data_IF_043671598472
#
_entry.id   IF_043671598472
#
_cell.length_a   1.000
_cell.length_b   1.000
_cell.length_c   1.000
_cell.angle_alpha   90.00
_cell.angle_beta   90.00
_cell.angle_gamma   90.00
#
_symmetry.space_group_name_H-M   'P 1'
#
loop_
_entity.id
_entity.type
_entity.pdbx_description
1 polymer ?
#
# COMPACT_ATOMS: atom_id res chain seq x y z
N UNK A 1 -38.42 17.33 24.30
CA UNK A 1 -37.06 17.97 24.32
C UNK A 1 -35.86 17.23 25.03
N UNK A 2 -34.26 17.36 23.89
CA UNK A 2 -33.40 16.88 24.09
C UNK A 2 -32.91 17.77 25.41
N UNK A 3 -31.74 17.38 26.66
CA UNK A 3 -31.56 18.69 27.65
C UNK A 3 -30.53 19.01 26.86
N UNK A 4 -29.82 19.86 26.83
CA UNK A 4 -28.58 20.92 25.90
C UNK A 4 -27.31 20.20 26.24
N UNK A 5 -26.52 20.23 25.35
CA UNK A 5 -25.10 20.03 25.87
C UNK A 5 -24.63 20.28 26.83
N UNK A 6 -23.79 19.34 27.70
CA UNK A 6 -22.98 20.40 29.03
C UNK A 6 -21.38 19.93 28.85
N UNK A 7 -20.96 21.88 29.48
CA UNK A 7 -19.54 21.31 28.90
C UNK A 7 -18.70 20.42 29.57
N UNK A 8 -17.71 19.76 28.98
CA UNK A 8 -16.99 18.94 30.29
C UNK A 8 -15.31 20.00 30.23
N UNK A 9 -16.02 20.73 31.81
CA UNK A 9 -14.34 21.48 32.11
C UNK A 9 -13.13 20.38 32.40
N UNK A 10 -12.03 21.04 32.45
CA UNK A 10 -11.01 20.09 32.61
C UNK A 10 -10.39 21.67 33.76
N UNK A 11 -9.39 21.56 34.57
CA UNK A 11 -8.95 22.12 35.53
C UNK A 11 -7.22 22.24 34.71
N UNK A 12 -6.65 22.87 34.53
CA UNK A 12 -5.21 22.86 33.98
C UNK A 12 -4.38 23.77 35.10
N UNK A 13 -3.47 22.46 35.82
CA UNK A 13 -2.56 22.75 36.94
C UNK A 13 -1.61 23.41 35.67
N UNK A 14 -0.19 23.38 36.61
CA UNK A 14 1.38 24.07 35.85
C UNK A 14 1.76 23.16 35.09
N UNK A 15 1.48 21.62 36.24
CA UNK A 15 2.03 20.29 35.44
C UNK A 15 1.34 19.91 34.44
N UNK A 16 0.18 20.37 34.30
CA UNK A 16 -0.86 19.83 32.76
C UNK A 16 -0.36 20.92 31.57
N UNK A 17 -0.15 22.09 31.94
CA UNK A 17 0.32 23.05 30.86
C UNK A 17 1.63 22.39 30.20
N UNK A 18 2.83 22.33 31.28
CA UNK A 18 3.88 21.61 30.69
C UNK A 18 3.81 20.17 29.88
N UNK A 19 3.00 19.73 30.19
CA UNK A 19 2.57 18.21 29.28
C UNK A 19 2.01 19.10 28.13
N UNK A 20 0.94 19.52 27.76
CA UNK A 20 0.47 20.52 26.63
C UNK A 20 1.51 20.73 25.89
N UNK A 21 2.54 21.42 26.70
CA UNK A 21 3.45 22.32 25.16
C UNK A 21 4.43 21.02 25.06
N UNK A 22 4.89 20.36 25.88
CA UNK A 22 5.99 19.27 25.38
C UNK A 22 5.24 18.50 24.52
N UNK A 23 4.03 18.12 24.39
CA UNK A 23 2.82 17.51 23.11
C UNK A 23 3.07 18.10 22.03
N UNK A 24 2.46 19.39 22.05
CA UNK A 24 2.67 20.50 21.18
C UNK A 24 3.90 20.25 20.53
N UNK A 25 4.97 20.38 21.04
CA UNK A 25 6.24 20.29 20.34
C UNK A 25 6.27 19.17 19.72
N UNK A 26 5.52 18.14 20.45
CA UNK A 26 5.99 16.54 19.75
C UNK A 26 5.17 16.70 18.61
N UNK A 27 3.95 17.17 18.39
CA UNK A 27 2.94 16.81 17.70
C UNK A 27 3.74 17.50 16.49
N UNK A 28 4.03 18.94 16.35
CA UNK A 28 4.88 19.66 15.72
C UNK A 28 6.12 19.01 14.76
N UNK A 29 6.61 18.42 15.61
CA UNK A 29 8.09 17.21 15.45
C UNK A 29 7.37 16.31 14.39
N UNK A 30 6.44 15.81 14.63
CA UNK A 30 5.72 14.25 13.70
C UNK A 30 5.07 15.35 12.51
N UNK A 31 4.37 16.35 12.35
CA UNK A 31 3.77 16.86 11.31
C UNK A 31 5.14 17.53 10.29
N UNK A 32 5.49 18.29 10.71
CA UNK A 32 7.24 18.53 9.80
C UNK A 32 7.82 17.37 9.22
N UNK A 33 7.91 16.00 9.82
CA UNK A 33 8.56 14.73 9.36
C UNK A 33 8.10 14.54 8.30
N UNK A 34 6.55 14.35 8.07
CA UNK A 34 5.46 13.79 7.25
C UNK A 34 5.25 14.20 5.86
N UNK A 35 6.31 14.00 4.85
CA UNK A 35 5.86 14.24 3.49
C UNK A 35 5.02 13.19 3.04
N UNK A 36 3.55 14.19 2.21
CA UNK A 36 2.82 13.41 1.85
C UNK A 36 2.14 14.07 -0.03
N UNK A 37 1.29 13.08 -0.76
CA UNK A 37 1.12 13.66 -2.46
C UNK A 37 0.21 12.65 -2.41
N UNK A 38 -0.79 12.96 -3.24
CA UNK A 38 -1.96 12.24 -3.44
C UNK A 38 -2.16 12.40 -5.24
N UNK A 39 -2.75 11.78 -5.90
CA UNK A 39 -3.31 11.91 -7.01
C UNK A 39 -4.56 10.93 -7.82
N UNK A 40 -4.82 11.54 -8.52
CA UNK A 40 -6.36 10.99 -9.60
C UNK A 40 -6.32 10.65 -10.94
N UNK A 41 -6.12 9.32 -11.17
CA UNK A 41 -5.93 8.60 -12.37
C UNK A 41 -7.04 8.26 -13.22
N UNK A 42 -7.48 9.46 -14.25
CA UNK A 42 -8.50 8.69 -14.89
C UNK A 42 -8.83 7.54 -16.00
N UNK A 43 -9.55 6.72 -15.95
CA UNK A 43 -10.00 5.58 -16.86
C UNK A 43 -9.04 4.03 -16.29
N UNK A 44 -8.79 3.96 -14.74
CA UNK A 44 -7.78 3.20 -14.23
C UNK A 44 -9.18 2.59 -13.82
N UNK A 45 -10.27 1.41 -14.05
CA UNK A 45 -11.27 0.99 -13.35
C UNK A 45 -11.52 -0.31 -13.52
N UNK A 46 -12.41 -0.84 -12.76
CA UNK A 46 -12.51 -2.55 -12.86
C UNK A 46 -13.08 -3.09 -14.08
N UNK A 47 -14.03 -2.51 -14.83
CA UNK A 47 -14.19 -3.19 -16.25
C UNK A 47 -13.51 -3.02 -17.02
N UNK A 48 -12.62 -2.37 -17.46
CA UNK A 48 -11.14 -1.81 -17.75
C UNK A 48 -10.56 -3.24 -17.63
N UNK A 49 -10.12 -3.34 -16.66
CA UNK A 49 -8.72 -4.32 -16.22
C UNK A 49 -9.72 -5.90 -16.36
N UNK A 50 -10.83 -6.24 -16.24
CA UNK A 50 -11.42 -7.23 -16.25
C UNK A 50 -11.26 -7.18 -17.31
N UNK A 51 -12.06 -6.76 -18.84
CA UNK A 51 -11.38 -6.69 -20.23
C UNK A 51 -10.49 -7.25 -20.77
N UNK A 52 -9.11 -7.22 -19.93
CA UNK A 52 -8.06 -7.61 -20.12
C UNK A 52 -7.74 -8.88 -19.98
N UNK A 53 -8.46 -9.47 -18.70
CA UNK A 53 -8.46 -10.88 -18.26
C UNK A 53 -7.51 -10.59 -17.12
N UNK A 54 -7.41 -9.58 -16.21
CA UNK A 54 -6.73 -9.33 -15.34
C UNK A 54 -7.55 -9.08 -13.87
N UNK A 55 -6.93 -9.44 -12.85
CA UNK A 55 -7.29 -8.73 -11.51
C UNK A 55 -7.15 -7.55 -11.05
N UNK A 56 -8.44 -6.84 -10.79
CA UNK A 56 -7.82 -5.15 -10.84
C UNK A 56 -6.50 -4.81 -9.83
N UNK A 57 -6.82 -5.56 -8.50
CA UNK A 57 -5.98 -5.46 -7.12
C UNK A 57 -4.55 -5.63 -7.48
N UNK A 58 -4.05 -6.90 -8.27
CA UNK A 58 -3.24 -6.95 -8.39
C UNK A 58 -2.00 -6.30 -9.80
N UNK A 59 -3.05 -5.71 -10.53
CA UNK A 59 -2.73 -4.48 -11.29
C UNK A 59 -2.32 -3.67 -10.88
N UNK A 60 -3.22 -3.14 -9.53
CA UNK A 60 -2.55 -1.73 -8.61
C UNK A 60 -1.42 -1.96 -8.14
N UNK A 61 -1.37 -3.59 -7.72
CA UNK A 61 -0.21 -4.06 -6.44
C UNK A 61 1.02 -4.05 -7.56
N UNK A 62 1.50 -4.16 -8.91
CA UNK A 62 2.35 -4.22 -10.09
C UNK A 62 2.57 -3.34 -10.24
N UNK A 63 1.27 -1.75 -10.22
CA UNK A 63 1.73 -0.66 -10.91
C UNK A 63 2.47 -0.15 -9.92
N UNK A 64 2.62 -0.20 -8.15
CA UNK A 64 3.36 -0.13 -7.61
C UNK A 64 4.92 -1.27 -7.31
N UNK A 65 5.08 -2.26 -7.79
CA UNK A 65 6.51 -2.93 -7.58
C UNK A 65 7.03 -2.11 -8.74
N UNK A 66 6.38 -2.20 -9.84
CA UNK A 66 7.08 -1.47 -10.78
C UNK A 66 7.39 -0.03 -11.07
N UNK A 67 6.78 1.12 -10.18
CA UNK A 67 7.07 2.45 -9.87
C UNK A 67 8.18 2.24 -9.20
N UNK A 68 8.17 1.17 -8.41
CA UNK A 68 9.51 1.50 -7.53
C UNK A 68 10.75 1.00 -8.03
N UNK A 69 10.63 0.06 -9.06
CA UNK A 69 11.74 -0.78 -9.63
C UNK A 69 12.38 0.03 -10.16
N UNK A 70 11.79 1.26 -11.06
CA UNK A 70 11.94 2.17 -12.26
C UNK A 70 12.81 2.97 -11.45
N UNK A 71 12.19 3.67 -10.15
CA UNK A 71 12.72 5.06 -9.65
C UNK A 71 14.04 3.94 -9.13
N UNK A 72 14.42 3.21 -8.51
CA UNK A 72 15.66 2.29 -7.35
C UNK A 72 16.26 1.25 -8.53
N UNK A 73 15.97 0.48 -9.42
CA UNK A 73 16.55 -0.65 -9.84
C UNK A 73 16.56 -1.90 -9.01
N UNK A 74 15.48 -2.32 -8.16
CA UNK A 74 15.18 -3.15 -7.56
C UNK A 74 13.68 -3.42 -6.86
N UNK A 75 13.37 -4.63 -6.49
CA UNK A 75 12.35 -5.16 -5.68
C UNK A 75 12.23 -4.58 -4.74
N UNK A 76 11.11 -4.32 -3.76
CA UNK A 76 10.71 -4.01 -2.33
C UNK A 76 9.71 -4.86 -2.11
N UNK A 77 10.40 -4.97 -0.58
CA UNK A 77 9.62 -5.63 -0.14
C UNK A 77 8.37 -5.05 0.59
N UNK A 78 7.55 -5.85 0.47
CA UNK A 78 6.50 -5.12 0.06
C UNK A 78 5.08 -6.10 1.11
N UNK A 79 4.43 -4.88 1.78
CA UNK A 79 3.52 -5.62 2.45
C UNK A 79 1.77 -5.02 1.86
N UNK A 80 0.89 -5.65 1.93
CA UNK A 80 -0.43 -5.49 1.54
C UNK A 80 -1.24 -6.27 2.34
N UNK A 81 -2.28 -5.25 2.83
CA UNK A 81 -3.39 -6.38 4.28
C UNK A 81 -4.18 -6.88 3.59
N UNK A 82 -4.36 -7.91 3.69
CA UNK A 82 -5.51 -8.93 3.97
C UNK A 82 -6.22 -9.15 4.90
N UNK A 83 -7.82 -8.38 4.75
CA UNK A 83 -8.66 -8.87 5.37
C UNK A 83 -8.60 -10.26 6.33
N UNK A 84 -9.23 -10.65 7.47
CA UNK A 84 -9.44 -11.76 8.27
C UNK A 84 -10.48 -11.71 8.89
N UNK A 85 -11.57 -11.05 8.11
CA UNK A 85 -13.04 -10.71 9.08
C UNK A 85 -13.67 -11.90 9.10
N UNK A 86 -13.89 -13.09 8.22
CA UNK A 86 -14.41 -14.21 7.43
C UNK A 86 -13.70 -14.91 8.97
N UNK A 87 -12.72 -14.83 10.11
CA UNK A 87 -12.33 -15.72 11.46
C UNK A 87 -13.11 -15.09 12.46
N UNK A 88 -13.26 -15.73 13.37
CA UNK A 88 -13.88 -15.26 14.86
C UNK A 88 -12.23 -14.66 15.37
N UNK A 89 -12.84 -13.32 15.59
CA UNK A 89 -11.71 -11.99 15.57
C UNK A 89 -10.39 -11.60 14.79
N UNK A 90 -10.95 -12.24 13.60
CA UNK A 90 -10.04 -12.20 12.63
C UNK A 90 -9.68 -10.68 12.15
N UNK A 91 -8.40 -10.32 12.31
CA UNK A 91 -7.84 -8.72 11.96
C UNK A 91 -7.65 -8.87 10.57
N UNK A 92 -6.08 -8.88 10.26
CA UNK A 92 -5.42 -8.88 9.33
C UNK A 92 -4.32 -9.99 8.89
N UNK A 93 -4.05 -10.44 7.75
CA UNK A 93 -2.87 -11.12 7.16
C UNK A 93 -2.18 -10.52 6.17
N UNK A 94 -0.75 -11.01 5.81
CA UNK A 94 0.20 -9.96 4.73
C UNK A 94 -0.24 -10.52 3.24
N UNK A 95 -0.61 -9.97 2.39
CA UNK A 95 -0.10 -10.43 0.95
C UNK A 95 1.09 -9.83 0.82
N UNK A 96 2.26 -10.47 -0.15
CA UNK A 96 3.71 -10.00 -0.36
C UNK A 96 3.40 -9.54 -1.68
N UNK A 97 3.15 -8.63 -2.24
CA UNK A 97 3.13 -8.42 -4.23
C UNK A 97 4.72 -8.53 -4.27
N UNK A 98 5.85 -8.31 -3.73
CA UNK A 98 6.65 -8.55 -4.15
C UNK A 98 6.89 -10.51 -4.50
N UNK A 99 7.47 -11.00 -5.51
CA UNK A 99 7.39 -12.06 -6.06
C UNK A 99 8.30 -12.28 -7.04
N UNK A 100 9.18 -13.37 -7.49
CA UNK A 100 9.39 -13.59 -8.16
C UNK A 100 9.51 -13.34 -9.73
N UNK A 101 7.94 -13.43 -10.11
CA UNK A 101 7.08 -13.02 -10.87
C UNK A 101 6.71 -11.84 -11.06
N UNK A 102 6.29 -10.82 -9.89
CA UNK A 102 6.48 -9.55 -10.11
C UNK A 102 7.80 -9.17 -10.39
N UNK A 103 8.99 -9.47 -9.96
CA UNK A 103 10.14 -8.93 -10.67
C UNK A 103 10.52 -9.26 -11.76
N UNK A 104 10.14 -10.24 -12.25
CA UNK A 104 10.15 -10.68 -14.11
C UNK A 104 9.19 -9.30 -14.90
N UNK A 105 8.29 -9.27 -14.05
CA UNK A 105 7.59 -8.48 -14.73
C UNK A 105 8.03 -7.20 -14.63
N UNK A 106 8.83 -6.66 -13.41
CA UNK A 106 9.30 -5.51 -13.86
C UNK A 106 10.83 -5.30 -14.68
N UNK A 107 11.71 -6.31 -14.50
CA UNK A 107 12.56 -6.34 -15.68
C UNK A 107 11.53 -6.15 -17.27
N UNK A 108 10.69 -6.92 -17.48
CA UNK A 108 10.12 -7.02 -18.99
C UNK A 108 9.98 -5.66 -19.38
N UNK A 109 9.32 -4.86 -17.78
CA UNK A 109 8.77 -3.34 -18.45
C UNK A 109 10.29 -2.34 -18.41
N UNK A 110 11.06 -2.59 -17.24
CA UNK A 110 11.76 -2.21 -17.99
C UNK A 110 13.41 -2.01 -19.07
N UNK A 111 13.21 -2.97 -19.74
CA UNK A 111 13.88 -3.46 -20.74
C UNK A 111 13.44 -3.05 -22.21
N UNK A 112 13.84 -1.83 -22.64
CA UNK A 112 13.93 -1.70 -24.22
C UNK A 112 13.71 -2.80 -25.36
N UNK A 113 13.61 -3.94 -24.96
CA UNK A 113 13.94 -4.86 -26.16
C UNK A 113 12.68 -6.12 -26.23
N UNK A 114 12.26 -5.31 -24.85
CA UNK A 114 10.71 -6.40 -24.60
C UNK A 114 9.81 -6.20 -25.20
N UNK A 115 8.71 -6.90 -26.18
CA UNK A 115 7.82 -6.88 -26.77
C UNK A 115 6.76 -6.42 -25.84
N UNK A 116 5.97 -5.43 -26.77
CA UNK A 116 4.51 -5.69 -25.80
C UNK A 116 3.89 -6.73 -25.26
N UNK A 117 4.17 -7.51 -26.55
CA UNK A 117 3.55 -9.41 -25.75
C UNK A 117 3.96 -10.15 -24.94
N UNK A 118 5.66 -9.39 -24.52
CA UNK A 118 6.12 -9.84 -23.89
C UNK A 118 5.79 -9.37 -22.31
N UNK A 119 5.93 -8.03 -22.23
CA UNK A 119 5.35 -6.68 -21.23
C UNK A 119 3.93 -7.73 -20.28
N UNK A 120 2.85 -7.85 -21.64
CA UNK A 120 1.75 -8.52 -20.84
C UNK A 120 1.51 -9.90 -20.62
N UNK A 121 2.51 -10.57 -21.35
CA UNK A 121 2.56 -12.11 -20.93
C UNK A 121 3.17 -11.89 -19.39
N UNK A 122 4.37 -10.94 -19.02
CA UNK A 122 4.77 -11.19 -17.58
C UNK A 122 3.61 -10.63 -16.41
N UNK A 123 2.81 -9.40 -16.94
CA UNK A 123 1.76 -9.03 -16.39
C UNK A 123 1.16 -9.65 -16.15
N UNK A 124 0.03 -10.68 -16.59
CA UNK A 124 -0.52 -12.02 -16.33
C UNK A 124 -0.26 -12.69 -15.65
N UNK A 125 1.23 -13.31 -15.59
CA UNK A 125 1.70 -14.16 -14.82
C UNK A 125 1.89 -13.61 -13.37
N UNK A 126 2.44 -12.35 -12.99
CA UNK A 126 2.45 -11.61 -12.07
C UNK A 126 1.23 -11.50 -11.08
N UNK A 127 0.18 -10.94 -11.85
CA UNK A 127 -1.38 -10.73 -11.38
C UNK A 127 -1.83 -11.41 -11.03
N UNK A 128 -1.53 -12.87 -11.74
CA UNK A 128 -2.01 -14.79 -11.74
C UNK A 128 -1.52 -14.68 -9.93
N UNK A 129 -0.13 -14.69 -9.78
CA UNK A 129 0.52 -15.18 -8.73
C UNK A 129 0.30 -14.13 -7.70
N UNK A 130 -0.25 -12.89 -7.66
CA UNK A 130 -0.92 -12.35 -6.83
C UNK A 130 -2.36 -12.77 -6.00
N UNK A 131 -2.98 -12.64 -7.07
CA UNK A 131 -4.20 -13.13 -7.14
C UNK A 131 -4.08 -14.37 -6.24
N UNK A 132 -3.35 -15.74 -6.60
CA UNK A 132 -3.04 -17.10 -5.56
C UNK A 132 -2.44 -16.81 -4.39
N UNK A 133 -1.77 -15.34 -3.85
CA UNK A 133 -1.94 -15.00 -2.45
C UNK A 133 -2.17 -14.44 -2.08
N UNK A 134 -3.44 -13.69 -2.36
CA UNK A 134 -4.98 -13.15 -1.68
C UNK A 134 -5.67 -13.77 -1.76
N UNK A 135 -5.76 -15.25 -2.49
CA UNK A 135 -6.24 -16.05 -1.83
C UNK A 135 -5.86 -16.94 -1.08
N UNK A 136 -4.77 -17.37 -0.99
CA UNK A 136 -4.13 -18.33 0.22
C UNK A 136 -4.21 -17.27 1.79
N UNK A 137 -3.72 -16.05 1.59
CA UNK A 137 -4.33 -15.14 2.99
C UNK A 137 -5.67 -15.04 3.61
N UNK A 138 -6.60 -14.80 2.66
CA UNK A 138 -7.45 -14.63 2.81
C UNK A 138 -8.33 -15.84 3.26
N UNK A 139 -7.99 -17.28 2.96
CA UNK A 139 -8.01 -18.18 3.57
C UNK A 139 -7.12 -19.25 4.49
N UNK A 140 -6.58 -18.04 5.49
CA UNK A 140 -5.77 -17.91 6.82
C UNK A 140 -4.60 -19.42 6.22
N UNK A 141 -4.04 -18.95 4.95
CA UNK A 141 -2.68 -19.79 4.98
C UNK A 141 -1.40 -18.86 4.57
N UNK A 142 -1.80 -18.12 4.61
CA UNK A 142 -0.86 -16.79 4.61
C UNK A 142 -0.18 -17.20 6.32
N UNK A 143 1.30 -16.81 5.90
CA UNK A 143 2.55 -17.11 6.53
C UNK A 143 3.04 -16.15 7.49
N UNK A 144 2.97 -14.53 7.48
CA UNK A 144 3.37 -13.32 7.95
C UNK A 144 2.87 -13.70 9.17
N UNK A 145 1.43 -14.07 9.60
CA UNK A 145 1.06 -13.94 11.54
C UNK A 145 1.37 -15.22 11.55
N UNK A 146 1.84 -15.98 10.72
CA UNK A 146 1.99 -17.41 11.44
C UNK A 146 3.72 -17.37 12.08
N UNK A 147 4.68 -17.05 11.41
CA UNK A 147 5.96 -16.05 11.60
C UNK A 147 5.94 -15.56 12.59
N UNK A 148 5.35 -14.37 12.77
CA UNK A 148 4.86 -13.56 14.38
C UNK A 148 4.62 -14.30 15.28
N UNK A 149 3.44 -15.40 15.57
CA UNK A 149 2.79 -15.95 16.13
C UNK A 149 4.19 -16.81 17.00
N UNK A 150 4.85 -17.83 15.98
CA UNK A 150 6.39 -18.16 16.64
C UNK A 150 7.48 -18.23 16.91
N UNK A 151 7.29 -16.41 16.34
CA UNK A 151 8.33 -15.72 16.95
C UNK A 151 7.97 -15.36 18.91
N UNK A 152 6.58 -14.59 18.59
CA UNK A 152 6.29 -14.11 20.09
C UNK A 152 6.16 -15.20 20.88
N UNK A 153 5.81 -16.20 20.45
CA UNK A 153 5.74 -17.81 21.93
C UNK A 153 7.09 -17.96 22.27
N UNK A 154 7.91 -18.04 21.25
CA UNK A 154 9.57 -18.45 21.26
C UNK A 154 10.47 -17.25 22.69
N UNK A 155 9.70 -16.04 22.22
CA UNK A 155 10.18 -15.42 23.15
C UNK A 155 9.29 -14.63 25.14
N UNK A 156 8.18 -15.14 24.61
CA UNK A 156 7.41 -15.22 25.60
C UNK A 156 7.53 -16.18 26.57
N UNK A 157 8.33 -17.43 25.83
CA UNK A 157 8.58 -18.84 26.95
C UNK A 157 10.66 -18.46 27.33
N UNK A 158 10.94 -17.32 26.84
CA UNK A 158 12.29 -16.95 27.25
C UNK A 158 13.01 -18.03 26.37
N UNK A 159 12.77 -18.34 25.21
CA UNK A 159 13.61 -19.83 24.25
C UNK A 159 14.31 -18.56 23.27
N UNK A 160 15.90 -18.88 23.24
CA UNK A 160 16.55 -18.41 22.00
C UNK A 160 15.62 -18.59 21.02
N UNK A 161 15.54 -17.15 20.05
CA UNK A 161 15.02 -17.33 18.73
C UNK A 161 15.59 -18.02 17.77
N UNK A 162 14.86 -18.91 17.13
CA UNK A 162 15.50 -19.46 16.04
C UNK A 162 16.29 -18.75 15.01
N UNK A 163 17.14 -19.63 14.47
CA UNK A 163 18.33 -19.08 13.28
C UNK A 163 17.70 -17.95 12.45
N UNK A 164 16.48 -18.20 11.69
CA UNK A 164 15.54 -17.93 10.45
C UNK A 164 15.02 -16.19 11.01
N UNK A 165 15.09 -16.36 11.99
CA UNK A 165 14.59 -14.50 12.64
C UNK A 165 15.96 -14.03 12.88
N UNK A 166 17.16 -14.67 12.65
CA UNK A 166 18.24 -13.84 12.95
C UNK A 166 19.70 -13.46 11.58
N UNK A 167 18.17 -14.31 10.70
CA UNK A 167 19.25 -14.37 9.37
C UNK A 167 18.67 -13.09 8.67
N UNK A 168 19.86 -12.40 7.81
CA UNK A 168 19.75 -10.74 7.03
C UNK A 168 18.09 -10.94 6.38
N UNK A 169 18.37 -11.88 5.45
CA UNK A 169 17.02 -11.97 4.73
C UNK A 169 16.04 -11.95 4.97
N UNK A 170 15.56 -12.59 6.46
CA UNK A 170 14.52 -12.47 7.56
C UNK A 170 14.19 -10.79 7.70
N UNK A 171 15.55 -10.07 8.38
CA UNK A 171 15.43 -8.97 8.50
C UNK A 171 15.12 -7.79 7.24
N UNK A 172 15.62 -8.36 6.30
CA UNK A 172 15.36 -7.58 4.99
C UNK A 172 14.33 -7.61 4.33
N UNK A 173 13.24 -8.79 4.62
CA UNK A 173 11.91 -9.30 4.32
C UNK A 173 11.40 -8.39 5.34
N UNK A 174 11.26 -7.87 6.47
CA UNK A 174 10.62 -7.55 7.62
C UNK A 174 11.16 -5.97 7.62
N UNK A 175 12.11 -5.99 6.92
CA UNK A 175 12.23 -3.94 6.46
C UNK A 175 10.85 -3.90 5.05
N UNK A 176 9.69 -3.68 5.72
CA UNK A 176 8.54 -3.35 4.69
C UNK A 176 9.28 -1.74 4.28
N UNK A 177 8.91 -1.83 2.34
CA UNK A 177 9.97 -0.72 1.75
C UNK A 177 8.32 0.07 1.69
N UNK A 178 7.62 -0.91 0.84
CA UNK A 178 6.17 -0.38 0.17
C UNK A 178 4.59 -1.22 1.50
N UNK A 179 4.20 -0.27 2.00
CA UNK A 179 3.11 -0.56 2.45
C UNK A 179 2.00 -0.29 2.19
N UNK A 180 1.37 -0.77 1.50
CA UNK A 180 -0.17 -0.74 0.62
C UNK A 180 -1.49 -1.03 1.55
N UNK A 181 -2.44 -0.45 1.28
CA UNK A 181 -3.80 -1.05 1.89
C UNK A 181 -5.03 -0.63 0.45
N UNK A 182 -5.70 -1.22 -0.03
CA UNK A 182 -6.76 -0.82 -0.78
C UNK A 182 -8.13 -0.23 0.19
N UNK A 183 -8.91 0.75 -0.30
CA UNK A 183 -9.50 1.50 0.96
C UNK A 183 -10.58 1.79 -0.10
N UNK A 184 -11.57 0.31 -0.33
CA UNK A 184 -12.85 0.02 -0.94
C UNK A 184 -14.19 0.53 -0.36
N UNK A 185 -14.52 1.86 -0.60
CA UNK A 185 -16.06 2.04 -0.54
C UNK A 185 -16.85 3.02 -1.15
N UNK A 186 -17.89 2.81 -1.52
CA UNK A 186 -18.38 4.64 -2.08
C UNK A 186 -18.19 5.26 -1.37
N UNK A 187 -18.13 5.38 0.19
CA UNK A 187 -18.74 6.52 0.93
C UNK A 187 -16.51 7.02 1.61
N UNK A 188 -15.83 6.28 0.86
CA UNK A 188 -14.35 7.16 1.16
C UNK A 188 -14.02 7.45 -0.58
N UNK A 189 -13.40 8.74 0.13
CA UNK A 189 -13.22 9.88 -1.32
C UNK A 189 -11.68 9.63 -1.39
N UNK A 190 -10.97 8.89 -0.59
CA UNK A 190 -9.54 8.56 -0.73
C UNK A 190 -8.77 8.29 0.89
N UNK A 191 -7.49 8.25 0.89
CA UNK A 191 -7.19 8.42 2.16
C UNK A 191 -5.82 7.50 2.36
N UNK A 192 -5.04 7.53 3.06
CA UNK A 192 -3.43 7.16 3.49
C UNK A 192 -3.12 6.82 4.63
N UNK A 193 -1.82 6.60 5.08
CA UNK A 193 -1.76 6.08 6.40
C UNK A 193 0.17 6.59 5.99
N UNK A 194 0.67 7.15 7.25
CA UNK A 194 1.78 6.96 7.57
C UNK A 194 2.82 5.91 7.10
N UNK A 195 4.06 5.81 6.86
CA UNK A 195 5.01 4.79 6.69
C UNK A 195 5.48 4.11 7.85
N UNK A 196 5.29 2.55 8.00
CA UNK A 196 5.54 1.85 9.20
C UNK A 196 7.20 1.61 9.46
N UNK A 197 7.96 2.82 8.80
CA UNK A 197 9.69 2.75 9.06
C UNK A 197 9.82 4.33 8.21
N UNK A 198 11.49 4.49 8.24
CA UNK A 198 12.28 5.52 7.78
C UNK A 198 12.50 5.26 6.37
N UNK A 199 12.50 4.33 5.71
CA UNK A 199 12.35 4.13 4.09
C UNK A 199 11.17 3.86 3.52
N UNK A 200 10.14 3.53 4.28
CA UNK A 200 9.02 3.26 4.05
C UNK A 200 7.82 4.11 3.05
N UNK A 201 7.16 3.76 1.92
CA UNK A 201 6.24 4.44 1.53
C UNK A 201 4.64 4.07 1.85
N UNK A 202 4.03 4.48 2.39
CA UNK A 202 2.46 4.49 3.13
C UNK A 202 1.69 4.46 1.69
N UNK A 203 1.00 3.71 1.48
CA UNK A 203 0.36 3.54 0.08
C UNK A 203 -0.50 3.20 -0.04
N UNK A 204 -1.67 4.40 0.42
CA UNK A 204 -3.48 4.19 0.16
C UNK A 204 -4.03 4.55 -0.92
N UNK A 205 -4.87 3.35 -1.64
CA UNK A 205 -5.08 3.40 -3.19
C UNK A 205 -6.63 3.46 -2.99
N UNK A 206 -7.79 3.64 -4.03
CA UNK A 206 -9.01 3.50 -4.57
C UNK A 206 -8.83 3.20 -5.96
N UNK A 207 -10.24 2.50 -6.44
CA UNK A 207 -10.85 2.62 -7.65
C UNK A 207 -12.16 2.61 -7.60
N UNK A 208 -12.75 3.28 -8.62
CA UNK A 208 -13.83 3.48 -8.60
C UNK A 208 -14.61 4.95 -9.08
N UNK A 209 -15.54 5.46 -8.85
CA UNK A 209 -15.84 6.68 -9.08
C UNK A 209 -14.37 7.87 -8.46
N UNK A 210 -13.75 8.34 -9.35
CA UNK A 210 -13.28 10.08 -8.29
C UNK A 210 -13.87 10.66 -8.21
N UNK A 211 -13.35 11.63 -6.99
CA UNK A 211 -13.96 12.76 -6.49
C UNK A 211 -13.64 14.01 -6.76
N UNK A 212 -12.77 14.01 -7.47
CA UNK A 212 -12.36 15.10 -8.39
C UNK A 212 -11.38 16.18 -7.05
N UNK A 213 -11.21 15.65 -6.07
CA UNK A 213 -9.75 16.45 -5.05
C UNK A 213 -9.06 16.98 -5.62
N UNK A 214 -8.22 16.50 -6.55
CA UNK A 214 -6.98 17.39 -6.98
C UNK A 214 -7.17 18.30 -8.47
N UNK A 215 -8.20 17.89 -9.35
CA UNK A 215 -8.80 17.98 -10.35
C UNK A 215 -10.06 17.77 -10.27
N UNK A 216 -11.11 19.36 -10.41
CA UNK A 216 -12.99 19.30 -10.35
C UNK A 216 -13.08 18.07 -11.98
N UNK A 217 -12.33 18.29 -12.55
CA UNK A 217 -12.65 18.20 -14.37
C UNK A 217 -13.02 16.38 -13.76
N UNK A 218 -12.05 15.76 -12.66
CA UNK A 218 -12.18 14.51 -13.35
C UNK A 218 -12.92 13.79 -12.10
N UNK A 219 -14.06 14.84 -11.53
CA UNK A 219 -15.19 14.39 -10.73
C UNK A 219 -15.76 13.51 -11.20
N UNK A 220 -16.77 12.45 -10.57
CA UNK A 220 -17.62 11.63 -11.69
C UNK A 220 -16.95 10.30 -12.67
N UNK A 221 -15.75 10.51 -13.41
CA UNK A 221 -15.17 10.08 -13.54
C UNK A 221 -14.53 8.46 -13.33
N UNK A 222 -14.27 7.56 -13.63
CA UNK A 222 -14.08 6.00 -13.29
C UNK A 222 -12.09 5.85 -13.32
N UNK A 223 -11.79 6.04 -12.40
CA UNK A 223 -10.62 5.98 -11.79
C UNK A 223 -9.84 5.46 -10.64
N UNK A 224 -8.60 5.60 -10.48
CA UNK A 224 -7.73 5.41 -9.72
C UNK A 224 -6.98 6.13 -9.04
N UNK A 225 -7.37 6.68 -7.73
CA UNK A 225 -7.02 7.33 -6.90
C UNK A 225 -5.74 7.02 -5.72
N UNK A 226 -4.95 7.71 -5.41
CA UNK A 226 -3.61 7.10 -4.28
C UNK A 226 -3.32 8.02 -3.55
N UNK A 227 -2.68 7.81 -1.93
CA UNK A 227 -1.97 8.75 -1.25
C UNK A 227 -0.83 7.71 -1.32
N UNK A 228 0.19 8.77 -1.07
CA UNK A 228 1.37 8.58 -0.96
C UNK A 228 2.10 9.22 0.14
N UNK A 229 2.41 8.38 1.23
CA UNK A 229 3.33 9.25 2.68
C UNK A 229 4.87 8.23 2.90
N UNK A 230 5.51 9.59 3.44
CA UNK A 230 6.68 9.06 3.73
C UNK A 230 7.32 9.70 4.86
N UNK A 231 8.73 9.45 5.27
CA UNK A 231 8.94 10.22 6.56
C UNK A 231 10.09 11.13 5.99
N UNK A 232 10.75 11.00 5.23
CA UNK A 232 12.30 11.61 4.22
C UNK A 232 12.32 11.83 3.01
N UNK A 233 10.85 12.62 2.82
CA UNK A 233 10.51 13.42 1.57
C UNK A 233 10.32 11.99 0.15
N UNK A 234 10.21 12.35 -1.05
CA UNK A 234 10.14 11.69 -2.16
C UNK A 234 8.72 10.82 -2.24
N UNK A 235 7.50 11.46 -1.87
CA UNK A 235 6.26 11.21 -1.84
C UNK A 235 5.45 11.24 -3.22
N UNK A 236 6.04 12.55 -3.47
CA UNK A 236 6.05 12.97 -4.69
C UNK A 236 6.50 12.39 -6.14
N UNK A 237 7.38 11.67 -5.93
CA UNK A 237 8.47 11.33 -6.97
C UNK A 237 7.73 10.05 -6.96
N UNK A 238 7.58 9.09 -5.98
CA UNK A 238 6.60 7.84 -5.92
C UNK A 238 5.22 8.24 -6.56
N UNK A 239 4.65 9.18 -6.51
CA UNK A 239 3.29 9.66 -7.02
C UNK A 239 3.25 9.66 -8.51
N UNK A 240 4.10 10.56 -8.76
CA UNK A 240 4.61 10.66 -10.35
C UNK A 240 4.84 9.69 -11.16
N UNK A 241 6.00 8.69 -10.27
CA UNK A 241 6.26 7.52 -10.94
C UNK A 241 5.18 5.96 -11.05
N UNK A 242 4.33 6.33 -10.31
CA UNK A 242 2.76 5.26 -10.42
C UNK A 242 2.09 5.64 -11.36
N UNK A 243 1.53 7.35 -11.16
CA UNK A 243 0.83 8.10 -12.98
C UNK A 243 1.76 7.38 -14.07
N UNK A 244 2.67 7.48 -14.16
CA UNK A 244 3.77 7.05 -15.09
C UNK A 244 3.28 5.80 -15.39
N UNK A 245 3.86 4.90 -14.72
CA UNK A 245 3.69 3.45 -14.72
C UNK A 245 2.46 2.84 -15.24
N UNK A 246 1.46 3.70 -14.54
CA UNK A 246 -0.27 3.58 -15.26
C UNK A 246 -0.75 4.03 -16.82
N UNK A 247 0.16 5.22 -16.90
CA UNK A 247 0.44 5.48 -18.52
C UNK A 247 0.88 3.98 -19.44
N UNK A 248 2.24 3.94 -19.03
CA UNK A 248 2.70 2.72 -19.38
C UNK A 248 1.70 1.30 -19.62
N UNK A 249 1.13 0.93 -18.62
CA UNK A 249 -0.14 0.09 -18.62
C UNK A 249 -0.95 0.23 -19.69
N UNK A 250 -1.36 1.27 -19.98
CA UNK A 250 -2.54 1.48 -21.21
C UNK A 250 -2.11 1.91 -22.39
N UNK A 251 -0.72 1.93 -22.23
CA UNK A 251 0.22 1.37 -23.88
C UNK A 251 0.12 -0.12 -23.95
N UNK A 252 0.48 -0.78 -23.08
CA UNK A 252 0.73 -1.77 -23.14
C UNK A 252 -0.14 -2.28 -23.73
N UNK A 253 -1.34 -2.59 -22.61
CA UNK A 253 -2.63 -3.55 -23.01
C UNK A 253 -3.58 -2.80 -23.75
N UNK A 254 -3.62 -1.60 -24.22
CA UNK A 254 -4.40 -1.18 -25.68
C UNK A 254 -5.47 -0.70 -24.88
N UNK A 255 -6.46 0.36 -25.70
CA UNK A 255 -7.39 1.16 -25.21
C UNK A 255 -8.56 0.93 -24.48
N UNK A 256 -8.81 1.52 -23.58
CA UNK A 256 -10.08 2.09 -22.51
C UNK A 256 -10.83 2.07 -23.62
N UNK A 257 -11.90 0.78 -23.57
CA UNK A 257 -12.84 0.79 -24.76
C UNK A 257 -14.14 0.64 -23.46
#
# INVERSE_FOLDING_TARGET
AQSPPVKLAFEVSPAVQAHIEAAEKAYDAVCGSVDHHCDEVPGFHAEYIKSKGLGLDGVCQMTFQLAHYKLYGYSASTYESANQSAYKHGRTETIRSCTTDSHEMCKAFANPASSKADKVAALKKAVKTHGGNTKNALMGKGWDRHMFALKYEAQKQGLELPTIYQDKSYAKLSEIILSTSTLASPHISGGGFGPVGPNCYGLGYTTGELRGIFDPALAGQMGFGMACMTYKGKSRQMVEAVHQTIDELFDVLGPKE
#
